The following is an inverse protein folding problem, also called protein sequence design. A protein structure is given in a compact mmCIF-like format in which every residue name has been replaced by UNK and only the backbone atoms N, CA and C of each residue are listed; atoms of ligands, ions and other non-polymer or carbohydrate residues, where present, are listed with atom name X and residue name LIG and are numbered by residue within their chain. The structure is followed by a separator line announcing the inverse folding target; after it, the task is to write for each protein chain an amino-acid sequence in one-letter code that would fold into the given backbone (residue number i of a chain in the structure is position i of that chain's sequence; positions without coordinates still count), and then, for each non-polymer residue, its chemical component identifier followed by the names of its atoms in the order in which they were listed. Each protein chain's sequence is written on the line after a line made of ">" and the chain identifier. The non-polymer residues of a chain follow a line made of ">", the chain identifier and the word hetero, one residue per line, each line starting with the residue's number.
data_IF_299355459585
#
_entry.id   IF_299355459585
#
_cell.length_a   1.000
_cell.length_b   1.000
_cell.length_c   1.000
_cell.angle_alpha   90.00
_cell.angle_beta   90.00
_cell.angle_gamma   90.00
#
_symmetry.space_group_name_H-M   'P 1'
#
loop_
_entity.id
_entity.type
_entity.pdbx_description
1 polymer ?
#
# COMPACT_ATOMS: atom_id res chain seq x y z
N UNK A 1 -2.45 23.55 14.99
CA UNK A 1 -2.44 22.20 14.98
C UNK A 1 -1.56 20.89 14.81
N UNK A 2 -1.73 20.04 16.00
CA UNK A 2 -0.75 18.62 16.39
C UNK A 2 -1.49 17.71 15.62
N UNK A 3 -0.93 18.06 13.97
CA UNK A 3 -1.25 16.54 13.08
C UNK A 3 -1.29 15.35 13.80
N UNK A 4 -2.17 14.61 14.18
CA UNK A 4 -2.43 13.28 14.48
C UNK A 4 -1.34 12.21 13.72
N UNK A 5 -0.31 11.86 14.25
CA UNK A 5 0.29 10.93 13.00
C UNK A 5 -0.12 9.70 12.33
N UNK A 6 -0.31 9.50 11.37
CA UNK A 6 -0.96 8.26 10.36
C UNK A 6 -2.28 8.30 10.34
N UNK A 7 -3.32 8.68 10.33
CA UNK A 7 -4.69 9.43 10.18
C UNK A 7 -5.10 9.19 9.18
N UNK A 8 -4.42 9.80 8.36
CA UNK A 8 -4.13 9.76 6.72
C UNK A 8 -4.27 8.09 6.49
N UNK A 9 -2.85 7.53 6.56
CA UNK A 9 -2.51 6.23 6.09
C UNK A 9 -3.88 5.38 6.79
N UNK A 10 -4.26 5.22 8.40
CA UNK A 10 -5.51 4.30 8.86
C UNK A 10 -6.62 4.62 7.99
N UNK A 11 -7.10 5.64 7.80
CA UNK A 11 -8.12 6.19 6.80
C UNK A 11 -8.11 5.41 5.63
N UNK A 12 -6.89 5.45 4.82
CA UNK A 12 -6.61 5.18 3.54
C UNK A 12 -7.09 3.55 3.55
N UNK A 13 -6.25 2.74 4.66
CA UNK A 13 -6.38 1.21 4.46
C UNK A 13 -7.53 1.13 5.15
N UNK A 14 -8.80 1.82 5.87
CA UNK A 14 -10.02 1.28 5.97
C UNK A 14 -10.73 0.68 5.22
N UNK A 15 -10.40 1.53 3.76
CA UNK A 15 -11.12 0.41 2.25
C UNK A 15 -10.97 -1.18 2.42
N UNK A 16 -11.90 -2.08 2.06
CA UNK A 16 -11.63 -3.60 2.40
C UNK A 16 -10.70 -3.74 1.45
N UNK A 17 -10.70 -3.38 0.15
CA UNK A 17 -10.47 -3.53 -1.27
C UNK A 17 -8.75 -3.25 -1.15
N UNK A 18 -8.25 -2.00 -0.81
CA UNK A 18 -6.94 -1.33 -0.27
C UNK A 18 -6.15 -2.08 1.25
N UNK A 19 -6.98 -2.51 2.09
CA UNK A 19 -6.40 -3.46 2.71
C UNK A 19 -6.25 -5.07 2.32
N UNK A 20 -7.20 -5.65 1.47
CA UNK A 20 -6.89 -6.74 0.38
C UNK A 20 -5.29 -6.45 0.09
N UNK A 21 -5.16 -5.40 -0.42
CA UNK A 21 -3.53 -5.21 -1.55
C UNK A 21 -2.80 -5.28 -1.18
N UNK A 22 -2.82 -4.34 0.41
CA UNK A 22 -1.82 -4.36 1.20
C UNK A 22 -1.23 -5.87 2.18
N UNK A 23 -2.24 -6.61 2.42
CA UNK A 23 -2.42 -7.90 3.26
C UNK A 23 -1.59 -8.66 1.85
N UNK A 24 -1.53 -8.60 0.84
CA UNK A 24 -1.16 -9.66 -0.71
C UNK A 24 0.34 -9.05 -1.02
N UNK A 25 0.99 -7.43 -0.71
CA UNK A 25 1.90 -7.26 -0.91
C UNK A 25 3.08 -7.73 0.28
N UNK A 26 2.00 -7.61 1.32
CA UNK A 26 2.92 -7.82 3.04
C UNK A 26 3.24 -9.23 2.45
N UNK A 27 2.71 -10.02 2.17
CA UNK A 27 3.06 -11.64 1.98
C UNK A 27 3.85 -11.81 1.03
N UNK A 28 3.93 -11.67 -0.23
CA UNK A 28 4.42 -11.41 -1.48
C UNK A 28 5.90 -10.67 -1.60
N UNK A 29 6.00 -9.52 -0.84
CA UNK A 29 7.16 -8.21 -0.78
C UNK A 29 6.73 -7.34 -1.59
N UNK A 30 6.83 -7.83 -3.21
CA UNK A 30 6.37 -6.53 -4.19
C UNK A 30 5.63 -7.43 -5.05
N UNK A 31 4.41 -6.92 -6.24
CA UNK A 31 4.32 -7.49 -7.24
C UNK A 31 3.75 -6.43 -8.10
N UNK A 32 3.35 -6.41 -9.31
CA UNK A 32 2.67 -5.74 -10.58
C UNK A 32 1.41 -5.49 -10.30
N UNK A 33 1.11 -3.84 -11.27
CA UNK A 33 -0.60 -3.79 -11.23
C UNK A 33 -1.46 -5.11 -11.55
N UNK A 34 -0.59 -6.29 -12.70
CA UNK A 34 -1.66 -7.31 -12.74
C UNK A 34 -1.18 -8.77 -11.90
N UNK A 35 -0.35 -8.44 -11.37
CA UNK A 35 -0.42 -10.06 -10.46
C UNK A 35 -1.49 -9.01 -9.01
N UNK A 36 -1.47 -7.90 -8.52
CA UNK A 36 -2.14 -7.39 -7.70
C UNK A 36 -3.84 -7.57 -8.20
N UNK A 37 -4.25 -7.38 -9.49
CA UNK A 37 -5.50 -7.39 -10.30
C UNK A 37 -5.98 -9.15 -10.27
N UNK A 38 -5.37 -9.97 -10.72
CA UNK A 38 -5.34 -11.44 -10.75
C UNK A 38 -5.47 -11.66 -9.19
N UNK A 39 -5.07 -11.35 -8.12
CA UNK A 39 -5.28 -11.53 -6.44
C UNK A 39 -6.70 -10.89 -6.13
N UNK A 40 -6.79 -9.84 -6.38
CA UNK A 40 -8.21 -8.87 -5.20
C UNK A 40 -9.36 -9.32 -6.51
N UNK A 41 -9.20 -9.03 -7.77
CA UNK A 41 -10.16 -9.90 -8.71
C UNK A 41 -10.96 -8.31 -8.88
N UNK A 42 -10.54 -7.52 -9.12
CA UNK A 42 -11.25 -6.05 -9.09
C UNK A 42 -10.28 -5.62 -10.49
N UNK A 43 -11.00 -4.29 -11.47
CA UNK A 43 -10.75 -4.15 -12.53
C UNK A 43 -9.42 -3.80 -12.72
N UNK A 44 -8.91 -3.47 -13.26
CA UNK A 44 -7.33 -2.94 -13.50
C UNK A 44 -7.61 -1.40 -13.07
N UNK A 45 -8.13 -0.19 -13.81
CA UNK A 45 -8.55 0.92 -13.44
C UNK A 45 -8.50 1.23 -11.79
N UNK A 46 -9.27 0.09 -11.49
CA UNK A 46 -10.27 0.30 -10.31
C UNK A 46 -8.50 0.25 -8.66
N UNK A 47 -7.80 -0.94 -9.00
CA UNK A 47 -6.59 -1.40 -8.70
C UNK A 47 -5.60 -0.21 -9.18
N UNK A 48 -5.29 0.28 -10.07
CA UNK A 48 -4.51 1.68 -10.61
C UNK A 48 -4.92 3.01 -9.66
N UNK A 49 -6.24 2.75 -9.39
CA UNK A 49 -6.87 4.10 -8.60
C UNK A 49 -6.68 4.10 -6.81
N UNK A 50 -6.55 2.51 -6.32
CA UNK A 50 -6.37 2.21 -5.04
C UNK A 50 -4.38 2.11 -4.44
N UNK A 51 -3.87 1.70 -6.08
CA UNK A 51 -2.58 2.26 -5.73
C UNK A 51 -1.49 3.37 -5.47
N UNK A 52 -2.67 4.21 -6.32
CA UNK A 52 -2.39 5.51 -6.27
C UNK A 52 -2.55 6.67 -4.89
N UNK A 53 -3.68 6.06 -4.63
CA UNK A 53 -3.85 7.01 -3.36
C UNK A 53 -3.42 6.25 -2.05
N UNK A 54 -2.99 5.05 -1.91
CA UNK A 54 -2.04 3.98 -0.99
C UNK A 54 -0.54 5.05 -1.24
N UNK A 55 -0.07 5.28 -2.41
CA UNK A 55 0.97 5.40 -2.18
C UNK A 55 1.05 6.64 -1.74
N UNK A 56 -0.12 7.66 -2.45
CA UNK A 56 0.05 9.24 -1.72
C UNK A 56 -0.29 9.06 -0.50
N UNK A 57 -0.86 8.01 0.19
CA UNK A 57 -0.99 8.12 1.50
C UNK A 57 0.72 7.38 2.28
N UNK A 58 1.40 7.84 1.43
CA UNK A 58 2.37 7.11 2.22
C UNK A 58 2.79 5.63 3.06
N UNK A 59 1.62 4.85 2.49
CA UNK A 59 1.76 3.14 2.52
C UNK A 59 2.55 2.35 1.82
N UNK A 60 2.43 2.78 0.43
CA UNK A 60 3.23 1.86 -0.60
C UNK A 60 4.54 2.91 -1.45
N UNK A 61 5.26 2.35 -2.04
CA UNK A 61 6.12 2.60 -2.74
C UNK A 61 6.14 2.00 -3.93
N UNK A 62 7.32 2.36 -5.22
CA UNK A 62 6.76 1.42 -6.78
C UNK A 62 8.21 1.83 -7.52
N UNK A 63 8.67 0.85 -7.97
CA UNK A 63 9.83 0.89 -8.71
C UNK A 63 9.50 0.46 -9.83
N UNK A 64 10.76 0.82 -10.90
CA UNK A 64 10.28 0.69 -12.27
C UNK A 64 11.66 -0.61 -12.84
N UNK A 65 11.06 -1.45 -13.20
CA UNK A 65 11.92 -2.83 -13.65
C UNK A 65 11.93 -2.77 -14.91
N UNK A 66 12.81 -2.53 -15.92
CA UNK A 66 12.06 -2.93 -17.81
C UNK A 66 10.93 -1.92 -17.62
N UNK A 67 9.71 -3.07 -18.46
CA UNK A 67 8.60 -2.36 -18.89
C UNK A 67 7.45 -2.38 -17.82
N UNK A 68 7.75 -2.78 -16.30
CA UNK A 68 6.81 -3.19 -15.90
C UNK A 68 6.88 -1.93 -14.37
N UNK A 69 6.17 -1.90 -13.53
CA UNK A 69 6.13 -1.01 -12.75
C UNK A 69 5.48 -2.29 -11.37
N UNK A 70 6.54 -2.20 -10.35
CA UNK A 70 6.23 -2.89 -9.17
C UNK A 70 5.63 -2.35 -7.93
N UNK A 71 4.70 -2.86 -6.82
CA UNK A 71 4.60 -1.80 -5.60
C UNK A 71 4.96 -2.89 -4.76
N UNK A 72 5.67 -2.14 -3.80
CA UNK A 72 5.65 -2.62 -2.66
C UNK A 72 5.30 -1.85 -1.05
N UNK A 73 5.51 -2.80 0.19
CA UNK A 73 4.92 -1.83 1.49
C UNK A 73 6.35 -0.86 1.78
N UNK A 74 5.87 0.68 1.83
CA UNK A 74 6.57 1.58 2.44
C UNK A 74 7.10 1.33 3.71
N UNK A 75 8.20 0.74 4.26
CA UNK A 75 8.50 0.33 5.60
C UNK A 75 8.82 1.63 6.59
N UNK A 76 9.29 2.64 5.68
CA UNK A 76 9.78 4.24 6.68
C UNK A 76 8.31 5.06 6.76
N UNK A 77 7.82 5.47 7.72
CA UNK A 77 6.83 6.31 7.84
C UNK A 77 7.26 7.79 7.47
N UNK A 78 6.69 8.51 6.54
CA UNK A 78 7.33 9.80 6.35
C UNK A 78 6.83 10.79 7.27
N UNK A 79 5.85 10.93 8.04
CA UNK A 79 5.37 11.59 9.39
C UNK A 79 5.92 11.11 10.60
N UNK A 80 6.91 10.46 10.46
CA UNK A 80 7.31 9.78 11.64
C UNK A 80 9.26 9.99 11.57
N UNK A 81 9.68 10.26 10.71
CA UNK A 81 10.90 10.10 10.26
C UNK A 81 11.67 8.48 10.30
N UNK A 82 11.24 7.63 10.52
CA UNK A 82 11.15 6.35 10.96
C UNK A 82 10.18 5.10 10.95
N UNK A 83 10.74 4.06 11.49
CA UNK A 83 10.17 2.95 10.98
C UNK A 83 8.65 2.71 11.11
N UNK A 84 7.63 2.75 10.29
CA UNK A 84 6.23 2.31 9.87
C UNK A 84 5.43 1.53 11.39
N UNK A 85 4.82 1.82 12.14
CA UNK A 85 3.51 1.10 12.74
C UNK A 85 3.09 -0.30 12.17
N UNK A 86 2.85 0.20 11.32
CA UNK A 86 1.90 -0.83 10.69
C UNK A 86 3.17 -2.58 9.77
N UNK A 87 4.31 -2.22 9.97
CA UNK A 87 5.55 -3.23 9.84
C UNK A 87 4.99 -4.07 11.15
N UNK A 88 4.52 -3.68 12.60
CA UNK A 88 4.72 -4.59 13.85
C UNK A 88 3.07 -5.17 14.25
N UNK A 89 2.36 -4.23 13.14
CA UNK A 89 0.85 -4.87 13.49
C UNK A 89 0.11 -6.40 12.83
N UNK A 90 0.06 -7.45 13.47
CA UNK A 90 -0.42 -8.47 13.39
C UNK A 90 -1.64 -8.31 12.44
N UNK A 91 -1.95 -8.00 11.51
CA UNK A 91 -3.23 -7.91 10.77
C UNK A 91 -4.01 -9.46 10.65
N UNK A 92 -4.84 -10.14 11.10
CA UNK A 92 -5.59 -11.43 11.22
C UNK A 92 -5.37 -12.33 10.11
#
# INVERSE_FOLDING_TARGET
>A
MTETPCVKCFGTLGVGSRMKIFEYLRKKGKSTVNGIVEFVSLTQPTISYHLKEMKMAGLLESDKSGKEVFYSIKRMCPSRNGECVLNKVKLS
#
